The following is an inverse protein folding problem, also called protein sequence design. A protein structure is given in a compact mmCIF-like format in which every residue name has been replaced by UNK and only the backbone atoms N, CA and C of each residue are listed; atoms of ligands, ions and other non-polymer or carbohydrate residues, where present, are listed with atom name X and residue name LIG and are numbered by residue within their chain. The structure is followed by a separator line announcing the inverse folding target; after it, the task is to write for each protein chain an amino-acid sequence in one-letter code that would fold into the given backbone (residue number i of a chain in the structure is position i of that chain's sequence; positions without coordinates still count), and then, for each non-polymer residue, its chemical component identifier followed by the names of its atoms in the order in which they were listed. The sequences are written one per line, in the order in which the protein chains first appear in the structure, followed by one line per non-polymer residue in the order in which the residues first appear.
data_IF_432165328611
#
_entry.id   IF_432165328611
#
_cell.length_a   1.000
_cell.length_b   1.000
_cell.length_c   1.000
_cell.angle_alpha   90.00
_cell.angle_beta   90.00
_cell.angle_gamma   90.00
#
_symmetry.space_group_name_H-M   'P 1'
#
loop_
_entity.id
_entity.type
_entity.pdbx_description
1 polymer ?
#
# COMPACT_ATOMS: atom_id res chain seq x y z
N UNK A 1 -27.15 17.79 -5.82
CA UNK A 1 -27.25 16.17 -6.54
C UNK A 1 -26.91 15.64 -7.67
N UNK A 2 -27.36 15.84 -9.15
CA UNK A 2 -27.29 15.23 -10.19
C UNK A 2 -25.83 15.53 -11.09
N UNK A 3 -25.17 16.78 -10.32
CA UNK A 3 -24.22 16.30 -11.24
C UNK A 3 -22.78 15.40 -11.44
N UNK A 4 -22.50 14.90 -9.31
CA UNK A 4 -21.94 14.37 -9.10
C UNK A 4 -22.52 12.86 -9.56
N UNK A 5 -23.54 12.50 -9.60
CA UNK A 5 -24.07 10.93 -10.58
C UNK A 5 -23.86 10.64 -11.78
N UNK A 6 -23.42 12.26 -12.66
CA UNK A 6 -23.44 12.17 -14.06
C UNK A 6 -21.93 11.75 -14.19
N UNK A 7 -21.09 12.24 -13.51
CA UNK A 7 -19.96 12.14 -13.72
C UNK A 7 -19.37 10.78 -13.20
N UNK A 8 -19.60 10.23 -12.16
CA UNK A 8 -19.72 9.00 -11.73
C UNK A 8 -19.74 7.77 -12.99
N UNK A 9 -21.00 8.43 -13.36
CA UNK A 9 -21.53 7.40 -14.68
C UNK A 9 -20.72 7.29 -15.83
N UNK A 10 -20.38 8.78 -15.94
CA UNK A 10 -19.19 8.66 -17.27
C UNK A 10 -17.60 7.58 -16.98
N UNK A 11 -17.41 7.95 -15.98
CA UNK A 11 -16.02 7.72 -15.26
C UNK A 11 -16.39 6.14 -15.25
N UNK A 12 -17.05 5.29 -15.07
CA UNK A 12 -17.78 3.93 -15.23
C UNK A 12 -18.10 3.65 -16.53
N UNK A 13 -18.36 4.11 -17.43
CA UNK A 13 -19.18 3.93 -19.11
C UNK A 13 -17.19 4.02 -19.64
N UNK A 14 -16.30 4.95 -19.27
CA UNK A 14 -15.33 4.85 -19.53
C UNK A 14 -13.91 3.60 -19.37
N UNK A 15 -14.50 3.31 -18.16
CA UNK A 15 -13.77 2.10 -17.47
C UNK A 15 -14.22 0.76 -18.05
N UNK A 16 -15.40 0.80 -18.53
CA UNK A 16 -15.77 -0.25 -19.33
C UNK A 16 -15.30 -0.59 -20.57
N UNK A 17 -15.98 0.60 -21.37
CA UNK A 17 -15.17 0.61 -22.48
C UNK A 17 -13.47 0.47 -23.33
N UNK A 18 -13.09 0.97 -22.22
CA UNK A 18 -11.39 0.90 -22.11
C UNK A 18 -10.84 -0.35 -21.69
N UNK A 19 -11.69 -1.60 -20.57
CA UNK A 19 -12.03 -2.68 -20.75
C UNK A 19 -12.25 -4.17 -22.20
N UNK A 20 -12.91 -3.41 -22.97
CA UNK A 20 -14.00 -3.70 -24.05
C UNK A 20 -13.11 -3.98 -25.35
N UNK A 21 -12.57 -2.35 -25.48
CA UNK A 21 -11.53 -1.90 -26.47
C UNK A 21 -10.32 -2.71 -26.49
N UNK A 22 -9.62 -2.58 -24.58
CA UNK A 22 -8.20 -3.48 -24.91
C UNK A 22 -8.80 -5.12 -24.72
N UNK A 23 -10.50 -5.43 -24.51
CA UNK A 23 -9.79 -6.99 -24.84
C UNK A 23 -10.37 -7.27 -26.44
N UNK A 24 -10.64 -6.83 -27.09
CA UNK A 24 -11.22 -6.94 -28.12
C UNK A 24 -9.85 -6.93 -29.26
N UNK A 25 -8.86 -6.25 -29.02
CA UNK A 25 -7.74 -5.57 -29.87
C UNK A 25 -7.21 -6.59 -29.32
N UNK A 26 -6.44 -7.46 -28.21
CA UNK A 26 -6.15 -9.12 -27.51
C UNK A 26 -6.84 -10.07 -28.32
N UNK A 27 -8.14 -10.23 -28.60
CA UNK A 27 -8.94 -10.80 -29.13
C UNK A 27 -8.67 -11.08 -30.39
N UNK A 28 -8.53 -9.54 -31.46
CA UNK A 28 -8.50 -9.75 -32.74
C UNK A 28 -6.99 -9.89 -33.34
N UNK A 29 -6.10 -10.30 -32.30
CA UNK A 29 -4.89 -10.89 -32.74
C UNK A 29 -4.65 -12.13 -32.99
N UNK A 30 -6.03 -13.16 -32.34
CA UNK A 30 -6.13 -14.52 -31.73
C UNK A 30 -6.97 -15.02 -33.39
N UNK A 31 -7.35 -14.37 -33.98
CA UNK A 31 -8.01 -14.46 -35.54
C UNK A 31 -7.11 -14.68 -36.80
N UNK A 32 -5.96 -13.93 -36.80
CA UNK A 32 -5.05 -14.14 -38.27
C UNK A 32 -4.65 -15.12 -37.66
N UNK A 33 -4.75 -16.40 -38.71
CA UNK A 33 -4.18 -17.77 -38.86
C UNK A 33 -2.77 -18.10 -38.93
N UNK A 34 -1.88 -18.61 -38.53
CA UNK A 34 -0.07 -18.57 -39.02
C UNK A 34 -0.12 -18.92 -40.61
N UNK A 35 0.39 -17.72 -41.37
CA UNK A 35 0.32 -17.62 -42.73
C UNK A 35 0.62 -18.81 -43.35
N UNK A 36 0.87 -19.28 -44.48
CA UNK A 36 1.63 -20.47 -45.17
C UNK A 36 2.71 -20.64 -44.94
N UNK A 37 3.98 -19.49 -45.08
CA UNK A 37 4.90 -19.12 -44.39
C UNK A 37 5.28 -20.19 -43.12
N UNK A 38 4.48 -19.56 -42.35
CA UNK A 38 4.91 -20.05 -40.63
C UNK A 38 4.26 -20.87 -40.44
N UNK A 39 3.42 -21.64 -41.30
CA UNK A 39 3.75 -23.30 -41.33
C UNK A 39 5.07 -24.02 -41.74
N UNK A 40 5.33 -23.55 -42.93
CA UNK A 40 6.52 -23.65 -43.58
C UNK A 40 7.55 -24.24 -42.61
N UNK A 41 7.78 -22.98 -41.57
CA UNK A 41 8.68 -22.69 -40.50
C UNK A 41 8.59 -23.89 -40.06
N UNK A 42 7.51 -23.85 -39.34
CA UNK A 42 7.38 -24.91 -38.16
C UNK A 42 7.66 -26.18 -38.34
N UNK A 43 7.75 -26.51 -39.95
CA UNK A 43 7.73 -27.89 -40.19
C UNK A 43 9.09 -27.98 -40.38
N UNK A 44 9.87 -27.31 -40.72
CA UNK A 44 11.01 -27.23 -40.77
C UNK A 44 11.58 -27.46 -39.68
N UNK A 45 11.06 -26.46 -38.73
CA UNK A 45 12.00 -26.44 -36.79
C UNK A 45 11.89 -27.66 -36.43
N UNK A 46 10.87 -28.63 -36.76
CA UNK A 46 10.27 -30.04 -36.27
C UNK A 46 10.90 -30.87 -36.89
N UNK A 47 11.37 -30.19 -38.13
CA UNK A 47 12.17 -31.86 -38.58
C UNK A 47 13.92 -31.29 -38.02
N UNK A 48 14.32 -30.23 -37.71
CA UNK A 48 15.22 -29.70 -37.33
C UNK A 48 15.46 -30.81 -35.93
N UNK A 49 14.44 -30.05 -35.17
CA UNK A 49 14.70 -30.75 -33.54
C UNK A 49 14.58 -32.60 -34.08
N UNK A 50 13.93 -33.24 -34.86
CA UNK A 50 13.85 -34.75 -35.06
C UNK A 50 15.55 -35.09 -36.03
N UNK A 51 15.71 -34.98 -36.15
CA UNK A 51 17.54 -34.71 -37.01
C UNK A 51 18.48 -34.60 -35.14
N UNK A 52 18.43 -33.35 -34.82
CA UNK A 52 19.08 -33.36 -33.26
C UNK A 52 18.85 -33.67 -31.92
N UNK A 53 17.46 -34.72 -31.69
CA UNK A 53 16.74 -35.45 -31.11
C UNK A 53 17.82 -35.62 -29.61
N UNK A 54 18.85 -36.27 -29.64
CA UNK A 54 19.09 -36.21 -28.43
C UNK A 54 20.20 -35.09 -27.70
N UNK A 55 20.50 -34.07 -28.73
CA UNK A 55 20.66 -32.72 -27.61
C UNK A 55 19.91 -31.83 -27.60
N UNK A 56 18.52 -31.71 -28.71
CA UNK A 56 17.54 -30.91 -28.41
C UNK A 56 16.30 -31.04 -27.12
N UNK A 57 16.63 -32.24 -26.82
CA UNK A 57 15.40 -32.98 -25.67
C UNK A 57 16.09 -31.93 -24.19
N UNK A 58 17.21 -32.36 -24.41
CA UNK A 58 18.00 -30.89 -22.91
C UNK A 58 17.09 -29.42 -23.12
N UNK A 59 17.04 -29.06 -24.30
CA UNK A 59 16.96 -27.60 -24.59
C UNK A 59 15.37 -27.02 -24.72
N UNK A 60 15.09 -28.19 -25.49
CA UNK A 60 13.32 -28.37 -25.35
C UNK A 60 12.72 -28.36 -24.38
N UNK A 61 12.74 -28.99 -23.48
CA UNK A 61 11.99 -29.05 -22.00
C UNK A 61 12.11 -27.82 -21.42
N UNK A 62 11.55 -27.38 -20.81
CA UNK A 62 11.58 -26.42 -19.91
C UNK A 62 10.40 -26.12 -18.56
N UNK A 63 10.67 -26.55 -17.59
CA UNK A 63 10.40 -26.28 -16.01
C UNK A 63 9.73 -25.09 -15.41
N UNK A 64 8.73 -24.93 -15.46
CA UNK A 64 7.89 -24.03 -14.55
C UNK A 64 7.24 -24.42 -13.27
N UNK A 65 7.48 -23.41 -12.19
CA UNK A 65 7.73 -24.17 -10.89
C UNK A 65 5.92 -23.52 -10.55
N UNK A 66 5.67 -23.87 -9.31
CA UNK A 66 4.22 -23.85 -8.98
C UNK A 66 3.81 -22.10 -8.77
N UNK A 67 4.35 -21.06 -8.42
CA UNK A 67 4.29 -19.74 -8.61
C UNK A 67 5.11 -18.86 -9.25
N UNK A 68 5.23 -19.50 -10.75
CA UNK A 68 5.34 -19.31 -12.16
C UNK A 68 4.57 -19.36 -12.95
N UNK A 69 4.38 -18.54 -13.86
CA UNK A 69 3.66 -18.80 -15.26
C UNK A 69 4.97 -18.41 -16.66
N UNK A 70 4.76 -19.19 -17.06
CA UNK A 70 5.17 -18.96 -19.01
C UNK A 70 4.21 -18.43 -19.88
N UNK A 71 4.20 -17.23 -20.51
CA UNK A 71 3.69 -16.93 -21.71
C UNK A 71 4.50 -17.29 -22.65
N UNK A 72 4.39 -18.33 -23.70
CA UNK A 72 4.96 -18.34 -24.89
C UNK A 72 4.71 -17.67 -25.98
N UNK A 73 5.37 -17.08 -26.88
CA UNK A 73 4.84 -16.54 -27.78
C UNK A 73 5.56 -17.25 -29.21
N UNK A 74 4.61 -17.56 -30.33
CA UNK A 74 5.06 -17.92 -31.06
C UNK A 74 5.39 -17.13 -32.35
N UNK A 75 6.77 -16.99 -33.41
CA UNK A 75 6.61 -15.99 -34.45
C UNK A 75 5.88 -14.92 -33.71
N UNK A 76 6.51 -14.01 -32.87
CA UNK A 76 6.45 -12.96 -31.66
C UNK A 76 4.52 -12.38 -31.67
N UNK A 77 3.73 -13.66 -32.00
CA UNK A 77 2.59 -13.67 -31.57
C UNK A 77 2.29 -14.74 -30.32
N UNK A 78 1.75 -14.07 -29.26
CA UNK A 78 0.98 -14.88 -28.34
C UNK A 78 0.17 -15.91 -28.99
N UNK A 79 0.82 -17.47 -28.01
CA UNK A 79 -0.09 -18.56 -28.25
C UNK A 79 -1.60 -18.37 -27.55
N UNK A 80 -2.59 -18.75 -28.56
CA UNK A 80 -3.64 -19.28 -28.13
C UNK A 80 -3.85 -19.91 -26.63
N UNK A 81 -4.37 -19.39 -25.71
CA UNK A 81 -4.59 -19.97 -24.25
C UNK A 81 -3.80 -19.59 -23.00
N UNK A 82 -3.00 -18.17 -23.54
CA UNK A 82 -2.82 -17.98 -22.68
C UNK A 82 -1.38 -18.11 -21.78
N UNK A 83 -1.07 -17.84 -20.53
CA UNK A 83 -0.41 -18.05 -19.58
C UNK A 83 -0.61 -19.57 -19.27
N UNK A 84 0.95 -20.24 -19.82
CA UNK A 84 1.22 -22.16 -19.00
C UNK A 84 1.31 -21.89 -17.85
N UNK A 85 0.31 -22.94 -17.01
CA UNK A 85 0.58 -23.24 -15.62
C UNK A 85 1.51 -23.97 -15.67
N UNK A 86 2.07 -24.27 -14.00
CA UNK A 86 3.36 -25.10 -14.05
C UNK A 86 3.55 -27.22 -14.04
N UNK A 87 4.42 -26.95 -14.01
CA UNK A 87 5.21 -28.73 -14.92
C UNK A 87 5.86 -28.03 -15.77
N UNK A 88 5.81 -29.28 -16.79
CA UNK A 88 7.06 -29.44 -17.76
C UNK A 88 6.53 -29.14 -19.42
N UNK A 89 6.83 -28.57 -19.90
CA UNK A 89 6.50 -27.64 -21.43
C UNK A 89 7.19 -28.06 -22.39
N UNK A 90 7.08 -28.54 -23.58
CA UNK A 90 7.98 -28.52 -24.61
C UNK A 90 7.80 -27.27 -25.52
N UNK A 91 8.70 -26.28 -25.65
CA UNK A 91 9.16 -25.02 -26.67
C UNK A 91 10.03 -25.47 -28.06
N UNK A 92 9.93 -25.31 -29.14
CA UNK A 92 10.20 -25.24 -30.10
C UNK A 92 11.45 -23.73 -30.09
N UNK A 93 12.73 -23.74 -29.73
CA UNK A 93 13.76 -22.91 -29.69
C UNK A 93 14.14 -21.71 -30.55
N UNK A 94 14.32 -22.42 -31.35
CA UNK A 94 13.77 -21.70 -33.10
C UNK A 94 12.62 -20.96 -33.16
N UNK A 95 12.02 -21.46 -33.02
CA UNK A 95 10.34 -20.44 -33.05
C UNK A 95 9.65 -19.61 -32.32
N UNK A 96 9.67 -20.50 -31.06
CA UNK A 96 9.29 -20.01 -29.85
C UNK A 96 10.03 -19.36 -28.86
N UNK A 97 9.26 -17.98 -28.27
CA UNK A 97 10.08 -17.36 -27.53
C UNK A 97 9.25 -17.39 -26.12
N UNK A 98 9.79 -17.71 -25.09
CA UNK A 98 8.72 -17.56 -23.42
C UNK A 98 9.31 -16.72 -22.76
N UNK A 99 8.29 -15.83 -21.92
CA UNK A 99 8.76 -15.28 -20.95
C UNK A 99 7.82 -15.76 -19.42
N UNK A 100 8.94 -16.06 -18.42
CA UNK A 100 8.42 -16.12 -17.23
C UNK A 100 8.23 -15.23 -15.98
N UNK A 101 6.60 -15.40 -15.67
CA UNK A 101 6.10 -13.96 -14.23
C UNK A 101 5.96 -14.87 -13.46
N UNK A 102 7.03 -14.32 -12.18
CA UNK A 102 6.41 -14.87 -10.87
C UNK A 102 4.66 -14.10 -10.30
N UNK A 103 4.44 -15.04 -10.00
CA UNK A 103 2.75 -14.08 -8.99
C UNK A 103 2.96 -14.37 -7.77
N UNK A 104 4.01 -14.64 -7.11
CA UNK A 104 4.20 -14.00 -5.77
C UNK A 104 4.38 -12.63 -5.39
N UNK A 105 3.74 -12.25 -4.40
CA UNK A 105 4.07 -10.85 -4.23
C UNK A 105 5.48 -10.31 -4.04
N UNK A 106 5.37 -9.36 -4.84
CA UNK A 106 6.78 -8.72 -5.09
C UNK A 106 6.66 -7.12 -3.91
N UNK A 107 8.39 -6.53 -3.92
CA UNK A 107 8.00 -5.61 -2.91
C UNK A 107 8.81 -4.43 -3.99
N UNK A 108 8.22 -3.09 -4.05
CA UNK A 108 9.14 -1.82 -4.77
C UNK A 108 9.02 -1.03 -3.43
N UNK A 109 10.48 -0.67 -3.34
CA UNK A 109 10.98 0.48 -2.25
C UNK A 109 10.79 1.40 -3.15
N UNK A 110 10.28 2.85 -3.00
CA UNK A 110 10.11 4.43 -3.50
C UNK A 110 11.08 4.74 -2.42
N UNK A 111 11.96 5.61 -3.60
CA UNK A 111 13.13 6.23 -2.84
C UNK A 111 12.12 7.58 -2.13
N UNK A 112 12.79 8.03 -1.07
CA UNK A 112 12.64 9.30 -0.65
C UNK A 112 12.37 10.89 -1.75
N UNK A 113 11.11 11.06 -1.76
CA UNK A 113 10.26 11.84 -2.14
C UNK A 113 10.45 13.31 -1.92
N UNK A 114 11.34 14.58 -2.86
CA UNK A 114 10.79 15.97 -1.71
C UNK A 114 9.55 16.74 -2.49
N UNK A 115 8.83 16.60 -1.72
CA UNK A 115 7.39 17.25 -2.32
C UNK A 115 6.97 18.11 -1.27
N UNK A 116 6.64 19.63 -2.02
CA UNK A 116 6.14 20.78 -1.83
C UNK A 116 4.46 20.36 -0.82
N UNK A 117 3.90 20.39 0.08
CA UNK A 117 2.45 20.68 0.78
C UNK A 117 1.80 21.52 0.19
N UNK A 118 0.72 21.40 0.64
CA UNK A 118 -0.60 22.56 0.49
C UNK A 118 0.06 23.57 1.15
N UNK A 119 0.51 23.65 2.56
CA UNK A 119 1.17 24.61 3.46
C UNK A 119 2.11 25.34 2.91
N UNK A 120 2.83 24.92 1.95
CA UNK A 120 4.12 25.32 1.12
C UNK A 120 4.78 24.47 1.78
N UNK A 121 5.07 23.87 2.62
CA UNK A 121 6.44 23.38 3.61
C UNK A 121 6.84 22.26 2.85
N UNK A 122 8.04 21.84 2.14
CA UNK A 122 8.80 20.56 1.57
C UNK A 122 9.05 19.63 2.66
N UNK A 123 8.02 18.63 2.31
CA UNK A 123 8.43 17.35 3.10
C UNK A 123 9.27 16.32 2.34
N UNK A 124 10.16 15.20 2.78
CA UNK A 124 10.72 14.15 2.06
C UNK A 124 10.05 12.78 2.62
N UNK A 125 9.35 12.27 1.86
CA UNK A 125 8.58 10.48 1.88
C UNK A 125 8.72 9.94 1.33
N UNK A 126 8.92 8.48 2.04
CA UNK A 126 9.53 7.21 1.02
C UNK A 126 7.98 6.31 1.46
N UNK A 127 8.18 5.43 1.12
CA UNK A 127 7.43 4.64 0.88
C UNK A 127 7.68 3.31 0.26
N UNK A 128 6.72 2.34 0.35
CA UNK A 128 7.17 0.65 -0.10
C UNK A 128 5.14 0.20 -0.89
N UNK A 129 5.26 -0.53 -1.83
CA UNK A 129 4.22 -1.24 -2.28
C UNK A 129 4.54 -2.31 -2.76
N UNK A 130 3.78 -2.85 -2.11
CA UNK A 130 3.04 -4.30 -1.49
C UNK A 130 2.02 -4.64 -3.40
N UNK A 131 3.11 -5.54 -4.40
CA UNK A 131 2.35 -6.37 -5.88
C UNK A 131 2.46 -6.92 -6.22
N UNK A 132 1.24 -7.52 -6.95
CA UNK A 132 1.42 -9.07 -7.47
C UNK A 132 1.05 -9.15 -9.37
N UNK A 133 1.30 -9.79 -9.81
CA UNK A 133 0.93 -9.46 -10.91
C UNK A 133 -0.17 -10.77 -11.05
N UNK A 134 -1.22 -10.40 -11.14
CA UNK A 134 -3.02 -11.36 -11.79
C UNK A 134 -3.43 -11.91 -12.95
N UNK A 135 -2.55 -11.56 -13.56
CA UNK A 135 -2.18 -11.51 -15.28
C UNK A 135 -1.14 -11.77 -16.17
N UNK A 136 -0.36 -12.45 -16.43
CA UNK A 136 0.65 -12.62 -16.61
C UNK A 136 0.74 -12.62 -17.73
N UNK A 137 -0.19 -12.59 -18.95
CA UNK A 137 -0.31 -12.58 -20.14
C UNK A 137 -0.20 -11.10 -20.22
N UNK A 138 -1.15 -10.38 -19.90
CA UNK A 138 -1.46 -8.54 -20.31
C UNK A 138 -0.66 -8.43 -19.63
N UNK A 139 0.08 -9.04 -18.33
CA UNK A 139 1.51 -8.10 -18.09
C UNK A 139 2.48 -8.15 -18.71
N UNK A 140 2.94 -9.00 -19.64
CA UNK A 140 3.97 -9.30 -20.55
C UNK A 140 3.69 -8.43 -21.79
N UNK A 141 2.77 -8.57 -22.26
CA UNK A 141 2.30 -8.29 -23.95
C UNK A 141 2.21 -6.59 -23.56
N UNK A 142 1.26 -5.89 -22.61
CA UNK A 142 1.37 -4.74 -22.37
C UNK A 142 2.60 -3.71 -21.92
N UNK A 143 2.85 -4.26 -21.17
CA UNK A 143 4.39 -3.68 -20.23
C UNK A 143 5.46 -4.29 -20.30
N UNK A 144 6.54 -3.56 -20.86
CA UNK A 144 7.98 -4.24 -20.96
C UNK A 144 8.50 -4.34 -19.80
N UNK A 145 8.45 -3.49 -18.72
CA UNK A 145 8.76 -3.88 -17.60
C UNK A 145 8.19 -3.49 -16.33
N UNK A 146 7.07 -4.24 -15.95
CA UNK A 146 6.16 -3.94 -14.70
C UNK A 146 6.70 -3.21 -13.24
N UNK A 147 8.05 -4.01 -13.47
CA UNK A 147 8.52 -3.55 -11.91
C UNK A 147 9.20 -1.89 -12.25
N UNK A 148 9.52 -1.73 -13.45
CA UNK A 148 10.18 -0.23 -13.28
C UNK A 148 8.96 0.75 -13.79
N UNK A 149 8.07 0.14 -14.73
CA UNK A 149 7.09 1.06 -14.61
C UNK A 149 6.04 1.37 -13.26
N UNK A 150 5.93 0.45 -12.76
CA UNK A 150 4.71 0.59 -11.36
C UNK A 150 5.67 1.60 -10.30
N UNK A 151 7.25 0.89 -10.18
CA UNK A 151 7.66 1.95 -9.39
C UNK A 151 7.44 3.64 -9.86
N UNK A 152 7.64 3.84 -11.15
CA UNK A 152 7.97 5.76 -11.86
C UNK A 152 6.17 5.63 -11.50
N UNK A 153 5.24 4.77 -11.61
CA UNK A 153 4.03 5.52 -11.59
C UNK A 153 3.40 5.42 -10.06
N UNK A 154 4.05 5.10 -9.14
CA UNK A 154 3.83 4.94 -7.56
C UNK A 154 4.36 6.24 -7.19
N UNK A 155 6.06 6.85 -7.55
CA UNK A 155 6.59 7.70 -7.66
C UNK A 155 6.11 9.78 -7.93
N UNK A 156 5.32 9.09 -8.84
CA UNK A 156 4.14 10.25 -9.35
C UNK A 156 3.30 10.62 -8.67
N UNK A 157 2.32 8.92 -8.30
CA UNK A 157 1.34 8.59 -7.71
C UNK A 157 1.56 9.80 -5.70
N UNK A 158 2.41 9.26 -5.23
CA UNK A 158 3.25 9.56 -3.98
C UNK A 158 3.36 11.53 -4.01
N UNK A 159 3.66 11.90 -5.04
CA UNK A 159 4.02 13.17 -4.97
C UNK A 159 2.85 14.02 -5.63
N UNK A 160 1.66 13.08 -6.18
CA UNK A 160 0.49 14.16 -6.68
C UNK A 160 -0.61 14.09 -4.97
N UNK A 161 -0.42 13.00 -4.84
CA UNK A 161 -1.22 13.10 -3.25
C UNK A 161 -0.81 13.54 -2.08
N UNK A 162 0.07 13.40 -1.49
CA UNK A 162 1.25 14.56 -1.17
C UNK A 162 1.07 16.16 -1.47
N UNK A 163 1.26 16.85 -2.21
CA UNK A 163 1.27 17.48 -3.40
C UNK A 163 -0.43 18.29 -2.74
N UNK A 164 -1.17 17.59 -2.06
CA UNK A 164 -2.79 18.15 -2.10
C UNK A 164 -2.88 18.01 -0.71
N UNK A 165 -2.30 17.58 0.22
CA UNK A 165 -2.18 17.10 1.36
C UNK A 165 -1.85 17.92 2.85
N UNK A 166 -2.34 18.75 3.72
CA UNK A 166 -1.39 19.49 4.86
C UNK A 166 -0.90 18.69 5.39
N UNK A 167 0.55 19.43 6.44
CA UNK A 167 1.39 18.82 7.26
C UNK A 167 0.91 17.88 8.12
N UNK A 168 -0.34 18.36 8.57
CA UNK A 168 -0.98 18.18 9.89
C UNK A 168 -1.77 16.57 9.63
N UNK A 169 -1.99 16.06 8.12
CA UNK A 169 -2.80 15.37 7.48
C UNK A 169 -1.82 14.14 7.26
N UNK A 170 -0.53 14.43 6.72
CA UNK A 170 0.30 13.80 6.57
C UNK A 170 1.38 13.07 7.38
N UNK A 171 1.39 13.80 8.63
CA UNK A 171 1.69 13.13 9.79
C UNK A 171 0.70 12.41 10.51
N UNK A 172 -0.43 12.78 10.79
CA UNK A 172 -1.58 12.04 11.70
C UNK A 172 -2.18 11.00 11.19
N UNK A 173 -2.44 11.35 9.22
CA UNK A 173 -3.63 10.70 8.88
C UNK A 173 -2.81 9.10 7.68
N UNK A 174 -1.94 8.94 8.52
CA UNK A 174 -0.71 7.77 7.31
C UNK A 174 -1.91 7.15 6.44
N UNK A 175 -2.78 6.46 6.85
CA UNK A 175 -3.55 4.91 7.22
C UNK A 175 -4.36 5.55 5.56
N UNK A 176 -5.14 6.62 5.93
CA UNK A 176 -5.56 7.27 4.89
C UNK A 176 -5.52 7.53 3.27
N UNK A 177 -3.72 7.94 3.63
CA UNK A 177 -3.36 8.45 2.25
C UNK A 177 -2.51 7.47 1.51
N UNK A 178 -2.51 6.16 2.78
CA UNK A 178 -1.89 4.77 2.07
C UNK A 178 -3.01 4.39 1.23
N UNK A 179 -4.09 4.22 1.84
CA UNK A 179 -5.40 3.80 1.13
C UNK A 179 -6.13 4.67 0.06
N UNK A 180 -6.11 5.99 -0.18
CA UNK A 180 -5.65 6.41 -1.32
C UNK A 180 -4.93 6.24 -2.48
N UNK A 181 -3.45 6.25 -1.83
CA UNK A 181 -2.52 5.55 -2.77
C UNK A 181 -2.69 4.18 -3.33
N UNK A 182 -3.29 3.32 -2.55
CA UNK A 182 -3.41 2.00 -3.12
C UNK A 182 -4.74 2.10 -4.03
N UNK A 183 -5.67 2.93 -3.99
CA UNK A 183 -6.70 3.06 -4.93
C UNK A 183 -6.18 3.25 -6.03
N UNK A 184 -5.69 4.70 -6.08
CA UNK A 184 -5.20 5.07 -7.42
C UNK A 184 -4.13 4.24 -8.22
N UNK A 185 -3.45 3.72 -7.27
CA UNK A 185 -3.02 2.90 -7.84
C UNK A 185 -3.19 1.42 -8.80
N UNK A 186 -3.70 0.76 -8.15
CA UNK A 186 -4.54 -0.53 -8.28
C UNK A 186 -5.21 -0.10 -9.46
N UNK A 187 -6.44 0.91 -9.61
CA UNK A 187 -6.97 1.59 -10.60
C UNK A 187 -5.80 1.88 -12.36
N UNK A 188 -4.69 2.75 -11.99
CA UNK A 188 -4.17 2.49 -13.07
C UNK A 188 -3.27 1.20 -13.54
N UNK A 189 -2.80 0.50 -12.53
CA UNK A 189 -2.29 -0.96 -13.02
C UNK A 189 -2.70 -2.06 -13.44
N UNK A 190 -4.18 -1.97 -13.02
CA UNK A 190 -5.19 -3.02 -13.75
C UNK A 190 -5.18 -3.12 -15.00
N UNK A 191 -4.18 -1.93 -16.15
CA UNK A 191 -4.30 -2.10 -17.24
C UNK A 191 -3.18 -2.77 -17.82
N UNK A 192 -2.46 -2.80 -16.89
CA UNK A 192 -0.70 -3.66 -16.98
C UNK A 192 -1.34 -5.47 -15.86
N UNK A 193 -2.00 -5.70 -15.73
CA UNK A 193 -2.35 -7.01 -15.17
C UNK A 193 -2.19 -6.99 -13.93
N UNK A 194 -1.68 -6.09 -13.38
CA UNK A 194 -0.90 -6.01 -11.74
C UNK A 194 -1.66 -5.70 -10.70
N UNK A 195 -2.07 -6.36 -9.77
CA UNK A 195 -2.51 -5.83 -8.62
C UNK A 195 -1.70 -5.14 -7.41
N UNK A 196 -2.14 -4.35 -6.96
CA UNK A 196 -1.35 -3.61 -5.85
C UNK A 196 -2.57 -3.99 -4.80
N UNK A 197 -1.93 -4.88 -3.55
CA UNK A 197 -1.97 -5.63 -2.56
C UNK A 197 -1.97 -4.02 -1.48
N UNK A 198 -0.91 -3.32 -1.12
CA UNK A 198 -1.00 -2.78 0.15
C UNK A 198 0.38 -1.52 -0.49
N UNK A 199 -0.08 -0.83 -0.06
CA UNK A 199 0.70 0.76 0.34
C UNK A 199 1.48 1.08 1.81
N UNK A 200 2.68 1.22 2.26
CA UNK A 200 3.34 1.64 3.39
C UNK A 200 3.58 3.18 3.51
N UNK A 201 3.36 4.12 3.99
CA UNK A 201 4.31 5.22 4.10
C UNK A 201 5.64 4.84 5.25
N UNK A 202 6.38 5.12 5.01
CA UNK A 202 7.51 4.54 6.33
C UNK A 202 8.05 5.82 6.77
N UNK A 203 7.89 6.78 6.21
CA UNK A 203 8.65 7.98 6.88
C UNK A 203 8.89 9.00 6.41
N UNK A 204 8.26 10.09 6.67
CA UNK A 204 8.10 11.14 6.49
C UNK A 204 8.77 12.45 6.93
N UNK A 205 10.35 12.75 6.38
CA UNK A 205 11.27 14.06 7.10
C UNK A 205 10.97 15.22 7.01
N UNK A 206 10.91 15.67 7.83
CA UNK A 206 10.71 18.00 7.82
C UNK A 206 11.88 18.12 8.01
N UNK A 207 12.43 19.30 7.17
CA UNK A 207 13.47 20.35 8.06
C UNK A 207 13.77 20.23 8.98
N UNK A 208 14.43 20.27 9.15
CA UNK A 208 15.24 20.48 10.73
C UNK A 208 14.59 21.98 11.95
N UNK A 209 14.24 22.32 10.91
CA UNK A 209 14.22 23.89 11.69
C UNK A 209 13.08 23.51 11.57
N UNK A 210 12.20 23.42 11.04
CA UNK A 210 10.65 23.27 11.34
C UNK A 210 10.22 22.13 12.37
N UNK A 211 11.12 21.01 12.60
CA UNK A 211 10.77 20.17 13.42
C UNK A 211 10.86 20.56 14.51
N UNK A 212 12.40 21.20 15.02
CA UNK A 212 12.53 21.92 15.88
C UNK A 212 10.79 23.46 16.40
N UNK A 213 10.33 23.30 15.60
CA UNK A 213 9.16 24.29 16.13
C UNK A 213 8.06 23.81 16.27
N UNK A 214 7.87 22.78 15.50
CA UNK A 214 6.68 21.73 15.86
C UNK A 214 6.89 21.33 17.50
N UNK A 215 7.95 20.99 17.52
CA UNK A 215 8.25 20.43 19.06
C UNK A 215 8.07 21.26 19.90
N UNK A 216 8.61 22.56 19.67
CA UNK A 216 8.31 23.67 21.11
C UNK A 216 7.00 23.78 20.86
N UNK A 217 6.01 23.86 19.74
CA UNK A 217 4.58 24.26 19.47
C UNK A 217 3.69 22.94 20.34
N UNK A 218 4.18 21.84 19.71
CA UNK A 218 3.95 20.82 20.79
C UNK A 218 4.13 20.88 22.46
N UNK A 219 4.92 20.86 22.73
CA UNK A 219 5.11 21.18 23.93
C UNK A 219 4.93 22.48 24.84
N UNK A 220 4.51 22.94 24.40
CA UNK A 220 3.94 24.51 24.80
C UNK A 220 2.49 23.83 24.68
N UNK A 221 1.49 23.33 24.12
CA UNK A 221 0.10 22.68 24.24
C UNK A 221 -0.19 21.96 24.89
N UNK A 222 0.91 20.52 25.15
CA UNK A 222 0.88 20.11 26.41
C UNK A 222 0.81 20.36 27.98
N UNK A 223 1.55 21.38 28.06
CA UNK A 223 1.95 22.25 29.35
C UNK A 223 0.67 23.16 29.69
N UNK A 224 0.16 23.45 28.29
CA UNK A 224 -1.11 24.49 28.46
C UNK A 224 -2.59 23.56 28.63
N UNK A 225 -2.32 22.24 28.52
CA UNK A 225 -2.95 21.24 28.70
C UNK A 225 -2.83 20.81 30.43
N UNK A 226 -1.80 20.04 30.66
CA UNK A 226 -1.94 20.13 32.01
C UNK A 226 -1.98 21.14 33.39
N UNK A 227 -1.92 21.97 32.62
CA UNK A 227 -2.40 23.07 33.71
C UNK A 227 -4.05 23.31 33.86
N UNK A 228 -4.39 23.38 32.55
CA UNK A 228 -6.45 22.89 32.29
C UNK A 228 -6.61 21.83 33.27
N UNK A 229 -5.91 20.72 33.01
CA UNK A 229 -6.41 19.53 33.76
C UNK A 229 -5.91 19.86 35.62
N UNK A 230 -5.16 20.39 35.62
CA UNK A 230 -4.40 20.77 37.46
C UNK A 230 -6.14 21.24 38.22
N UNK A 231 -6.24 22.75 37.10
CA UNK A 231 -6.99 23.59 37.79
C UNK A 231 -8.55 23.04 37.83
N UNK A 232 -8.46 22.19 36.66
CA UNK A 232 -9.90 21.25 36.80
C UNK A 232 -10.16 20.32 37.84
N UNK A 233 -9.01 19.80 38.20
CA UNK A 233 -8.66 18.96 39.20
C UNK A 233 -8.83 19.65 40.31
N UNK A 234 -8.21 20.81 40.96
CA UNK A 234 -8.12 21.85 42.07
C UNK A 234 -9.74 22.01 42.57
N UNK A 235 -10.34 22.54 40.98
CA UNK A 235 -11.79 23.04 41.00
C UNK A 235 -12.61 21.57 41.78
N UNK A 236 -12.51 20.57 41.18
CA UNK A 236 -13.12 19.37 41.51
C UNK A 236 -13.04 18.93 42.78
N UNK A 237 -11.74 19.03 43.60
CA UNK A 237 -11.15 18.62 44.87
C UNK A 237 -12.19 19.89 46.07
N UNK A 238 -11.99 21.19 45.60
CA UNK A 238 -12.48 22.40 46.16
C UNK A 238 -14.10 21.96 46.38
N UNK A 239 -14.41 21.48 45.25
CA UNK A 239 -16.33 21.36 45.42
C UNK A 239 -16.12 20.09 46.31
N UNK A 240 -15.77 19.43 46.45
CA UNK A 240 -15.80 17.94 46.94
C UNK A 240 -15.55 18.50 48.16
N UNK A 241 -14.69 19.31 48.82
CA UNK A 241 -14.01 19.43 50.08
C UNK A 241 -15.46 20.18 50.62
N UNK A 242 -15.76 20.90 49.73
CA UNK A 242 -16.77 22.20 50.41
C UNK A 242 -18.86 21.42 50.66
N UNK A 243 -18.70 20.46 49.74
CA UNK A 243 -19.37 19.11 50.00
C UNK A 243 -19.54 18.43 51.22
N UNK A 244 -18.26 18.26 51.51
CA UNK A 244 -18.06 17.57 52.69
C UNK A 244 -18.25 18.48 53.58
N UNK A 245 -17.61 19.39 53.56
CA UNK A 245 -17.60 20.93 55.39
C UNK A 245 -19.23 20.59 55.26
N UNK A 246 -20.43 20.84 54.57
CA UNK A 246 -21.35 20.69 54.35
C UNK A 246 -22.09 20.13 55.30
N UNK A 247 -21.65 18.81 55.15
CA UNK A 247 -22.29 17.48 55.33
C UNK A 247 -21.79 17.33 56.60
N UNK A 248 -20.65 17.57 57.32
CA UNK A 248 -19.71 17.57 58.47
C UNK A 248 -20.22 18.84 59.12
N UNK A 249 -21.05 19.80 58.79
CA UNK A 249 -21.95 21.11 59.26
C UNK A 249 -23.19 20.53 60.25
N UNK A 250 -24.22 19.75 59.22
CA UNK A 250 -24.81 19.27 59.47
C UNK A 250 -24.97 18.02 60.59
N UNK A 251 -24.04 17.68 61.13
CA UNK A 251 -23.90 16.63 62.35
C UNK A 251 -22.80 17.06 63.06
N UNK A 252 -22.72 17.21 64.43
CA UNK A 252 -22.04 17.78 65.15
C UNK A 252 -21.11 16.52 65.57
N UNK A 253 -21.47 15.03 65.72
CA UNK A 253 -20.31 13.90 65.41
C UNK A 253 -20.19 13.77 64.41
N UNK A 254 -20.23 14.15 63.29
CA UNK A 254 -19.19 13.47 62.13
C UNK A 254 -17.70 13.93 61.77
N UNK A 255 -17.41 15.34 62.85
CA UNK A 255 -16.33 15.92 63.05
C UNK A 255 -15.65 14.94 64.23
N UNK A 256 -16.09 14.06 65.12
CA UNK A 256 -15.47 13.48 65.56
C UNK A 256 -14.55 12.31 64.92
N UNK A 257 -16.00 11.33 64.32
CA UNK A 257 -15.58 10.38 63.51
C UNK A 257 -14.53 10.99 62.12
N UNK A 258 -14.46 11.94 61.49
CA UNK A 258 -13.35 12.54 61.22
C UNK A 258 -11.89 12.31 61.54
N UNK A 259 -11.89 12.93 62.58
CA UNK A 259 -10.69 12.82 63.84
C UNK A 259 -10.43 11.56 63.85
N UNK A 260 -10.91 10.94 64.12
CA UNK A 260 -10.59 8.82 64.49
C UNK A 260 -10.24 8.51 63.01
N UNK A 261 -11.13 9.03 62.08
CA UNK A 261 -10.41 8.50 60.67
C UNK A 261 -8.66 8.78 59.94
N UNK A 262 -8.50 10.28 60.12
CA UNK A 262 -7.56 10.82 59.71
C UNK A 262 -6.68 10.37 60.97
N UNK A 263 -6.75 9.52 62.37
CA UNK A 263 -5.34 9.45 63.15
C UNK A 263 -5.35 7.85 63.03
N UNK A 264 -6.65 7.10 62.48
CA UNK A 264 -6.59 5.96 62.07
C UNK A 264 -5.55 5.65 60.23
N UNK A 265 -5.50 6.48 59.55
CA UNK A 265 -5.53 6.62 58.30
C UNK A 265 -3.20 6.85 58.46
N UNK A 266 -3.27 8.00 59.28
CA UNK A 266 -2.02 8.53 59.25
C UNK A 266 -1.39 7.65 60.97
N UNK A 267 -1.78 6.55 61.39
CA UNK A 267 -1.32 5.43 62.02
C UNK A 267 -1.04 4.02 60.73
N UNK A 268 -1.79 4.09 59.96
CA UNK A 268 -1.06 2.97 59.17
C UNK A 268 -0.01 3.46 58.15
N UNK A 269 -0.11 4.48 58.05
CA UNK A 269 1.51 5.23 57.25
C UNK A 269 2.71 4.64 57.93
N UNK A 270 2.90 3.96 58.95
CA UNK A 270 3.96 3.70 59.66
C UNK A 270 4.35 2.13 59.30
N UNK A 271 4.69 1.88 57.78
CA UNK A 271 5.24 1.00 57.72
C UNK A 271 6.34 1.27 57.18
N UNK A 272 7.60 -0.20 57.27
CA UNK A 272 8.84 0.21 57.51
C UNK A 272 9.69 0.10 56.37
N UNK A 273 10.36 1.23 55.91
CA UNK A 273 11.27 0.76 54.89
C UNK A 273 12.36 2.04 54.19
N UNK A 274 12.90 2.92 54.57
CA UNK A 274 13.93 4.05 54.18
C UNK A 274 14.70 4.19 54.92
N UNK A 275 14.98 3.03 55.09
CA UNK A 275 17.29 2.85 55.36
C UNK A 275 18.00 2.40 54.13
N UNK A 276 18.82 2.63 53.51
CA UNK A 276 20.24 2.65 53.09
C UNK A 276 20.04 3.16 51.67
#
# INVERSE_FOLDING_TARGET
MGRKDAEQRRASLWSQLYTENGREDIMEAESTGIGICGWILTLLSLVLVLVTVPFSLFVCFKVVQEYERAVIFRLGRLLPGGSRGPGIFFILPCIENYSKVDLRTSVIDIPPQEVLTKDSVTVSVDAVVYYRVSNATVSVANVENAHHSTRLLAQTTLRNILGTKNLHEILSDRESISNSMQSVLDDATTAWGIKVERVEIKDARLPVQLQRAMAAEAEAAREARAKVIAAEGEQKASKALREASLVMAESSSALQLRYLQVTHDNGNFNGPGWNS
#
